data_IF_517683195725
#
_entry.id   IF_517683195725
#
_cell.length_a   1.000
_cell.length_b   1.000
_cell.length_c   1.000
_cell.angle_alpha   90.00
_cell.angle_beta   90.00
_cell.angle_gamma   90.00
#
_symmetry.space_group_name_H-M   'P 1'
#
loop_
_entity.id
_entity.type
_entity.pdbx_description
1 polymer ?
#
# COMPACT_ATOMS: atom_id res chain seq x y z
N UNK A 1 6.65 -2.50 19.98
CA UNK A 1 6.37 -3.35 18.99
C UNK A 1 4.40 -3.38 18.78
N UNK A 2 3.99 -3.19 17.77
CA UNK A 2 2.84 -3.61 17.81
C UNK A 2 2.85 -5.00 17.77
N UNK A 3 1.99 -5.51 18.60
CA UNK A 3 1.35 -7.15 18.41
C UNK A 3 1.34 -7.76 17.21
N UNK A 4 1.22 -9.17 16.82
CA UNK A 4 0.43 -9.60 15.71
C UNK A 4 -0.36 -9.17 15.44
N UNK A 5 -1.65 -8.73 16.49
CA UNK A 5 -2.58 -7.84 16.51
C UNK A 5 -2.80 -6.98 17.00
N UNK A 6 -3.23 -5.94 16.40
CA UNK A 6 -2.98 -4.39 16.85
C UNK A 6 -4.43 -3.88 16.50
N UNK A 7 -4.84 -3.26 17.98
CA UNK A 7 -6.26 -2.70 17.58
C UNK A 7 -6.23 -1.42 17.56
N UNK A 8 -6.98 -0.62 17.07
CA UNK A 8 -7.18 1.14 17.67
C UNK A 8 -8.54 1.48 17.30
N UNK A 9 -8.87 2.90 18.06
CA UNK A 9 -10.14 3.10 17.99
C UNK A 9 -10.79 3.65 16.32
N UNK A 10 -11.70 3.21 15.91
CA UNK A 10 -12.22 3.69 14.72
C UNK A 10 -13.44 4.61 15.23
N UNK A 11 -13.84 5.78 14.30
CA UNK A 11 -14.97 6.25 14.11
C UNK A 11 -15.78 6.39 12.83
N UNK A 12 -16.95 5.88 13.26
CA UNK A 12 -18.22 5.38 12.20
C UNK A 12 -18.55 6.63 11.10
N UNK A 13 -19.16 6.74 10.40
CA UNK A 13 -19.44 8.02 9.18
C UNK A 13 -21.48 8.31 10.38
N UNK A 14 -21.07 8.91 10.89
CA UNK A 14 -22.66 9.25 12.19
C UNK A 14 -21.70 9.59 13.88
N UNK A 15 -20.89 9.39 13.77
CA UNK A 15 -20.28 10.38 15.15
C UNK A 15 -20.35 10.26 16.63
N UNK A 16 -20.88 8.75 16.53
CA UNK A 16 -21.06 8.63 18.20
C UNK A 16 -20.82 6.98 18.52
N UNK A 17 -20.02 5.80 17.43
CA UNK A 17 -19.73 4.86 17.89
C UNK A 17 -18.00 4.51 17.47
N UNK A 18 -17.65 4.38 18.88
CA UNK A 18 -16.49 3.75 18.57
C UNK A 18 -16.09 2.49 18.20
N UNK A 19 -15.89 2.04 17.39
CA UNK A 19 -15.20 0.10 17.00
C UNK A 19 -13.85 0.24 17.31
N UNK A 20 -13.01 -0.75 17.66
CA UNK A 20 -11.58 -0.77 17.29
C UNK A 20 -11.79 -1.86 15.81
N UNK A 21 -10.68 -1.25 15.08
CA UNK A 21 -9.93 -1.65 14.10
C UNK A 21 -8.96 -2.32 14.41
N UNK A 22 -8.82 -4.01 13.70
CA UNK A 22 -8.37 -5.38 14.41
C UNK A 22 -7.32 -5.34 12.67
N UNK A 23 -5.85 -4.89 12.87
CA UNK A 23 -4.96 -5.29 12.02
C UNK A 23 -4.54 -6.37 11.78
N UNK A 24 -4.56 -7.22 10.78
CA UNK A 24 -4.02 -8.59 10.70
C UNK A 24 -2.61 -8.79 10.06
N UNK A 25 -1.47 -8.49 11.43
CA UNK A 25 0.07 -8.47 10.11
C UNK A 25 0.44 -10.09 10.30
N UNK A 26 1.18 -10.22 8.99
CA UNK A 26 1.70 -11.67 9.00
C UNK A 26 2.81 -11.76 9.25
N UNK A 27 3.70 -12.69 9.52
CA UNK A 27 4.95 -13.01 9.90
C UNK A 27 5.82 -12.74 8.70
N UNK A 28 7.44 -12.16 9.29
CA UNK A 28 8.06 -11.11 8.52
C UNK A 28 8.86 -12.55 7.61
N UNK A 29 8.90 -11.40 6.06
CA UNK A 29 9.93 -12.30 5.25
C UNK A 29 11.05 -11.83 5.63
N UNK A 30 11.78 -12.94 5.30
CA UNK A 30 13.05 -13.31 5.07
C UNK A 30 14.05 -11.84 3.80
N UNK A 31 15.01 -11.34 3.81
CA UNK A 31 15.65 -10.52 2.95
C UNK A 31 16.06 -11.33 1.79
N UNK A 32 16.08 -12.69 1.85
CA UNK A 32 16.47 -13.91 0.33
C UNK A 32 15.09 -14.03 -0.58
N UNK A 33 14.35 -13.95 0.01
CA UNK A 33 12.76 -14.06 -0.31
C UNK A 33 12.55 -12.81 -0.90
N UNK A 34 12.46 -11.56 -0.23
CA UNK A 34 12.44 -10.21 -0.89
C UNK A 34 13.16 -10.34 -2.05
N UNK A 35 14.43 -10.42 -2.52
CA UNK A 35 15.46 -10.79 -3.48
C UNK A 35 14.88 -11.06 -4.70
N UNK A 36 14.53 -12.66 -4.01
CA UNK A 36 13.88 -13.85 -4.87
C UNK A 36 12.41 -13.49 -5.64
N UNK A 37 12.03 -12.26 -5.04
CA UNK A 37 10.76 -12.42 -5.92
C UNK A 37 10.76 -11.00 -6.31
N UNK A 38 11.43 -10.03 -6.19
CA UNK A 38 12.50 -8.73 -6.98
C UNK A 38 13.06 -9.52 -8.13
N UNK A 39 13.65 -10.53 -8.35
CA UNK A 39 14.14 -11.15 -9.41
C UNK A 39 13.03 -11.80 -10.48
N UNK A 40 12.06 -12.36 -9.92
CA UNK A 40 10.85 -12.81 -10.58
C UNK A 40 10.52 -11.85 -11.64
N UNK A 41 10.22 -10.78 -10.94
CA UNK A 41 9.42 -9.73 -11.47
C UNK A 41 10.46 -8.70 -12.26
N UNK A 42 12.08 -9.22 -11.74
CA UNK A 42 12.39 -7.73 -13.02
C UNK A 42 12.37 -6.70 -12.02
N UNK A 43 12.31 -6.09 -11.04
CA UNK A 43 12.40 -4.99 -10.13
C UNK A 43 13.15 -4.79 -9.15
N UNK A 44 13.34 -4.07 -8.23
CA UNK A 44 13.82 -3.29 -7.67
C UNK A 44 12.47 -2.61 -6.43
N UNK A 45 12.15 -2.75 -5.55
CA UNK A 45 11.28 -2.62 -4.80
C UNK A 45 12.10 -1.24 -3.69
N UNK A 46 10.90 -0.12 -3.84
CA UNK A 46 11.56 0.95 -2.39
C UNK A 46 12.04 0.18 -1.30
N UNK A 47 13.05 0.73 -0.24
CA UNK A 47 13.64 0.46 0.66
C UNK A 47 12.60 0.78 1.53
N UNK A 48 11.59 1.57 1.75
CA UNK A 48 10.65 1.67 2.98
C UNK A 48 9.33 0.81 2.75
N UNK A 49 9.57 0.28 1.99
CA UNK A 49 8.17 -1.03 0.93
C UNK A 49 9.12 -2.28 1.46
N UNK A 50 10.30 -2.33 1.21
CA UNK A 50 11.51 -3.52 1.81
C UNK A 50 11.15 -3.65 3.26
N UNK A 51 11.05 -2.94 3.91
CA UNK A 51 11.66 -2.19 5.05
C UNK A 51 10.39 -3.15 6.28
N UNK A 52 9.15 -2.61 5.57
CA UNK A 52 7.84 -3.32 5.58
C UNK A 52 7.52 -4.45 6.04
N UNK A 53 8.16 -5.16 4.69
CA UNK A 53 8.04 -7.12 4.12
C UNK A 53 9.01 -7.52 5.38
N UNK A 54 10.20 -7.08 5.87
CA UNK A 54 11.22 -7.40 6.81
C UNK A 54 10.53 -7.13 8.10
N UNK A 55 9.54 -6.60 8.26
CA UNK A 55 8.94 -6.51 9.58
C UNK A 55 7.49 -7.13 9.37
N UNK A 56 6.30 -7.95 8.23
CA UNK A 56 5.28 -7.84 8.25
C UNK A 56 5.35 -8.24 6.54
N UNK A 57 5.41 -9.68 5.97
CA UNK A 57 4.98 -10.28 5.24
C UNK A 57 3.54 -10.09 4.17
N UNK A 58 3.17 -8.59 4.36
CA UNK A 58 1.79 -8.44 4.13
C UNK A 58 1.00 -8.11 5.76
N UNK A 59 -0.63 -7.68 5.30
CA UNK A 59 -1.53 -7.63 6.21
C UNK A 59 -2.99 -7.49 5.76
N UNK A 60 -3.34 -7.54 6.62
CA UNK A 60 -4.81 -7.17 6.05
C UNK A 60 -5.42 -6.07 7.46
N UNK A 61 -6.64 -5.23 7.04
CA UNK A 61 -7.17 -4.03 8.12
C UNK A 61 -8.27 -3.77 7.31
N UNK A 62 -8.82 -3.12 7.97
CA UNK A 62 -10.37 -2.23 7.69
C UNK A 62 -11.11 -3.40 7.06
N UNK A 63 -11.23 -4.49 7.49
CA UNK A 63 -12.41 -5.31 7.02
C UNK A 63 -12.65 -5.71 5.27
N UNK A 64 -11.01 -5.28 4.47
CA UNK A 64 -11.25 -4.98 3.11
C UNK A 64 -10.11 -4.22 2.52
N UNK A 65 -8.72 -4.17 3.94
CA UNK A 65 -7.86 -3.75 2.31
C UNK A 65 -6.64 -4.70 3.25
N UNK A 66 -5.91 -5.03 2.12
CA UNK A 66 -5.00 -6.06 1.94
C UNK A 66 -3.78 -5.31 1.02
N UNK A 67 -2.58 -5.50 1.78
CA UNK A 67 -1.13 -5.43 1.28
C UNK A 67 -0.89 -7.04 1.49
N UNK A 68 -0.60 -7.12 0.34
CA UNK A 68 -0.15 -8.74 -0.37
C UNK A 68 1.15 -9.29 0.16
N UNK A 69 1.30 -10.33 0.63
CA UNK A 69 1.82 -10.99 1.23
C UNK A 69 3.14 -11.14 -0.54
N UNK A 70 4.05 -11.68 -0.18
CA UNK A 70 4.98 -11.92 -1.43
C UNK A 70 4.62 -13.35 -2.27
N UNK A 71 3.81 -14.26 -1.66
CA UNK A 71 3.12 -15.51 -2.69
C UNK A 71 2.08 -14.42 -3.36
N UNK A 72 1.25 -13.90 -2.76
CA UNK A 72 0.05 -12.93 -3.26
C UNK A 72 0.69 -12.25 -4.15
N UNK A 73 1.73 -11.30 -4.02
CA UNK A 73 2.33 -10.79 -5.06
C UNK A 73 2.62 -11.42 -6.60
N UNK A 74 3.11 -12.37 -6.31
CA UNK A 74 3.24 -13.24 -7.83
C UNK A 74 2.58 -13.75 -8.00
N UNK A 75 1.42 -14.00 -7.59
CA UNK A 75 -0.06 -14.40 -8.09
C UNK A 75 -0.78 -13.91 -8.96
N UNK A 76 -0.79 -12.60 -7.87
CA UNK A 76 -2.05 -11.94 -8.73
C UNK A 76 -1.18 -10.70 -9.50
N UNK A 77 0.02 -10.40 -9.78
CA UNK A 77 0.93 -9.48 -10.35
C UNK A 77 0.79 -10.76 -12.18
N UNK A 78 0.77 -11.71 -12.15
CA UNK A 78 0.84 -12.91 -13.54
C UNK A 78 -0.63 -12.96 -13.91
N UNK A 79 -1.74 -12.59 -13.18
CA UNK A 79 -3.05 -12.25 -14.10
C UNK A 79 -3.32 -10.41 -14.40
N UNK A 80 -2.15 -9.55 -14.27
CA UNK A 80 -2.42 -8.48 -14.37
C UNK A 80 -1.10 -7.78 -15.88
N UNK A 81 -1.73 -7.08 -16.74
CA UNK A 81 -1.24 -6.53 -17.69
C UNK A 81 -0.86 -5.28 -17.61
N UNK A 82 0.34 -5.30 -17.01
CA UNK A 82 0.85 -4.14 -16.48
C UNK A 82 2.31 -3.84 -16.85
N UNK A 83 2.35 -2.37 -17.51
CA UNK A 83 3.60 -2.43 -18.42
C UNK A 83 5.16 -2.71 -17.31
N UNK A 84 6.17 -3.12 -17.96
CA UNK A 84 7.09 -3.51 -16.89
C UNK A 84 7.99 -2.56 -15.86
N UNK A 85 7.99 -2.74 -14.23
CA UNK A 85 8.53 -2.00 -13.65
C UNK A 85 7.27 -1.52 -12.45
N UNK A 86 5.78 -2.04 -13.08
CA UNK A 86 4.43 -1.48 -11.96
C UNK A 86 3.93 -2.91 -11.52
N UNK A 87 4.27 -2.98 -10.22
CA UNK A 87 3.55 -4.16 -9.43
C UNK A 87 2.76 -3.53 -8.62
N UNK A 88 1.45 -4.94 -8.74
CA UNK A 88 0.63 -5.05 -7.55
C UNK A 88 0.93 -5.28 -6.16
N UNK A 89 0.76 -4.41 -5.11
CA UNK A 89 1.17 -4.41 -4.17
C UNK A 89 0.03 -4.76 -2.74
N UNK A 90 -1.45 -4.59 -3.20
CA UNK A 90 -2.63 -4.69 -2.81
C UNK A 90 -3.66 -4.49 -3.31
N UNK A 91 -4.74 -4.53 -2.35
CA UNK A 91 -6.26 -3.92 -2.40
C UNK A 91 -6.84 -3.21 -1.76
N UNK A 92 -7.64 -2.28 -2.23
CA UNK A 92 -8.97 -1.66 -1.30
C UNK A 92 -9.98 -2.18 -1.69
N UNK A 93 -10.50 -2.60 -1.05
CA UNK A 93 -11.79 -3.71 -1.50
C UNK A 93 -11.76 -4.21 -2.93
N UNK A 94 -12.04 -4.00 -3.68
CA UNK A 94 -11.97 -3.98 -5.62
C UNK A 94 -10.87 -2.92 -6.01
N UNK A 95 -10.71 -1.65 -5.17
CA UNK A 95 -9.51 -1.00 -5.94
C UNK A 95 -7.99 -1.44 -5.63
N UNK A 96 -7.17 -1.23 -6.29
CA UNK A 96 -5.27 -1.72 -6.61
C UNK A 96 -4.49 -0.78 -6.17
N UNK A 97 -3.90 -1.10 -5.09
CA UNK A 97 -2.02 -0.64 -4.67
C UNK A 97 -1.03 -0.70 -5.65
N UNK A 98 -0.65 -0.33 -6.58
CA UNK A 98 0.43 -0.26 -7.46
C UNK A 98 1.63 0.50 -7.35
N UNK A 99 3.06 -0.36 -7.31
CA UNK A 99 3.98 0.71 -7.38
C UNK A 99 4.65 0.54 -8.41
N UNK A 100 4.83 1.95 -8.63
CA UNK A 100 5.88 2.58 -9.88
C UNK A 100 7.13 2.04 -9.23
N UNK A 101 8.32 0.94 -9.80
CA UNK A 101 9.52 0.81 -9.36
C UNK A 101 10.27 1.51 -10.11
N UNK A 102 10.00 2.43 -11.26
CA UNK A 102 10.83 3.04 -12.03
C UNK A 102 11.07 4.40 -11.24
N UNK A 103 10.21 4.80 -10.82
CA UNK A 103 9.79 6.18 -10.27
C UNK A 103 10.71 6.05 -9.13
N UNK A 104 10.21 5.07 -7.98
CA UNK A 104 11.03 4.82 -6.84
C UNK A 104 12.04 5.00 -6.68
N UNK A 105 13.21 4.64 -7.88
CA UNK A 105 14.28 5.36 -7.67
C UNK A 105 14.92 6.68 -7.36
N UNK A 106 13.67 7.49 -8.00
CA UNK A 106 13.90 9.26 -7.04
C UNK A 106 13.19 9.52 -6.09
N UNK A 107 12.55 8.51 -5.28
CA UNK A 107 12.36 9.01 -3.80
C UNK A 107 10.48 9.28 -3.81
N UNK A 108 10.30 10.05 -4.25
CA UNK A 108 8.56 10.15 -3.84
C UNK A 108 8.00 10.04 -4.99
N UNK A 109 6.63 9.56 -4.67
CA UNK A 109 5.67 9.67 -5.85
C UNK A 109 5.52 8.37 -6.93
N UNK A 110 5.88 7.01 -6.28
CA UNK A 110 5.51 6.00 -6.62
C UNK A 110 4.25 5.03 -6.56
N UNK A 111 3.64 5.98 -5.47
CA UNK A 111 2.20 5.09 -4.86
C UNK A 111 1.21 5.04 -6.09
N UNK A 112 0.70 4.36 -6.48
CA UNK A 112 -0.68 4.59 -6.97
C UNK A 112 -1.65 3.96 -6.97
N UNK A 113 -3.05 4.30 -7.13
CA UNK A 113 -4.07 3.75 -6.62
C UNK A 113 -5.08 3.37 -8.34
N UNK A 114 -5.80 2.48 -8.48
CA UNK A 114 -6.87 1.97 -9.79
C UNK A 114 -8.25 1.53 -9.17
N UNK A 115 -8.97 1.81 -9.41
CA UNK A 115 -10.29 1.44 -9.23
C UNK A 115 -10.26 -0.03 -10.24
N UNK A 116 -11.62 -0.48 -9.50
CA UNK A 116 -11.63 -2.22 -10.11
C UNK A 116 -11.47 -2.34 -11.49
N UNK A 117 -12.26 -1.06 -12.20
CA UNK A 117 -12.10 -1.33 -13.89
C UNK A 117 -11.13 -0.85 -14.67
N UNK A 118 -10.48 -0.06 -14.20
CA UNK A 118 -9.28 1.31 -14.58
C UNK A 118 -8.17 0.20 -15.26
N UNK A 119 -7.35 0.56 -16.00
CA UNK A 119 -6.03 0.08 -16.64
C UNK A 119 -5.13 0.93 -16.17
N UNK A 120 -4.13 0.60 -16.22
CA UNK A 120 -2.75 1.28 -15.38
C UNK A 120 -2.49 3.16 -15.89
N UNK A 121 -3.15 3.14 -17.19
CA UNK A 121 -3.22 4.42 -17.50
C UNK A 121 -4.10 5.62 -17.14
N UNK A 122 -5.03 4.89 -16.35
CA UNK A 122 -5.98 5.60 -15.88
C UNK A 122 -5.84 5.89 -13.82
N UNK A 123 -4.45 5.27 -13.87
CA UNK A 123 -4.32 5.66 -12.48
C UNK A 123 -3.98 6.65 -11.49
N UNK A 124 -4.51 7.01 -10.63
CA UNK A 124 -4.04 7.55 -9.73
C UNK A 124 -2.40 7.96 -9.21
N UNK A 125 -1.98 8.89 -9.23
CA UNK A 125 -1.01 9.23 -8.60
C UNK A 125 -1.58 9.68 -7.38
N UNK A 126 -0.67 8.92 -6.28
CA UNK A 126 -0.86 9.62 -4.97
C UNK A 126 -0.30 10.34 -4.46
N UNK A 127 1.36 10.80 -5.47
CA UNK A 127 2.34 11.74 -4.51
C UNK A 127 2.80 11.30 -3.41
N UNK A 128 3.20 9.82 -2.84
CA UNK A 128 3.32 9.77 -2.09
C UNK A 128 4.82 8.59 -2.16
N UNK A 129 5.48 7.81 -1.41
CA UNK A 129 5.98 6.79 -0.72
C UNK A 129 5.01 5.64 -0.39
N UNK A 130 5.65 4.66 0.08
CA UNK A 130 4.78 3.89 0.57
C UNK A 130 4.60 3.78 2.19
N UNK A 131 5.44 4.51 3.17
CA UNK A 131 5.05 4.60 4.37
C UNK A 131 4.55 5.71 4.61
N UNK A 132 4.85 6.91 4.05
CA UNK A 132 3.39 8.04 3.52
C UNK A 132 2.15 7.99 3.17
N UNK A 133 2.19 6.70 2.33
CA UNK A 133 0.68 6.37 2.09
C UNK A 133 0.19 5.08 2.91
N UNK A 134 1.07 4.80 3.85
CA UNK A 134 0.38 3.72 4.61
C UNK A 134 -0.14 4.26 6.38
N UNK A 135 0.55 5.72 6.59
CA UNK A 135 0.81 6.26 7.30
C UNK A 135 -0.79 6.84 7.13
N UNK A 136 -0.82 7.38 6.17
CA UNK A 136 -2.42 8.18 5.78
C UNK A 136 -3.15 7.36 6.07
N UNK A 137 -3.14 6.04 5.19
CA UNK A 137 -4.24 5.54 5.12
C UNK A 137 -5.07 4.49 6.58
N UNK A 138 -3.83 4.57 7.31
CA UNK A 138 -4.37 3.83 9.26
C UNK A 138 -4.85 5.28 9.74
N UNK A 139 -4.00 6.72 9.36
CA UNK A 139 -4.63 7.83 10.20
C UNK A 139 -6.21 8.21 9.51
N UNK A 140 -6.56 7.92 8.20
CA UNK A 140 -7.86 8.28 8.19
C UNK A 140 -8.96 6.85 8.40
N UNK A 141 -8.36 5.92 8.67
CA UNK A 141 -9.57 4.70 8.98
C UNK A 141 -9.16 4.06 7.93
N UNK A 142 -8.62 4.03 7.14
CA UNK A 142 -9.02 3.08 5.76
C UNK A 142 -9.53 3.90 4.92
N UNK A 143 -10.15 5.03 4.77
CA UNK A 143 -10.38 5.99 3.72
C UNK A 143 -9.72 6.23 3.01
N UNK A 144 -10.09 6.70 1.04
CA UNK A 144 -9.45 7.18 0.33
C UNK A 144 -9.24 8.43 0.30
N UNK A 145 -8.38 8.82 1.14
CA UNK A 145 -7.95 10.04 1.50
C UNK A 145 -7.72 10.79 0.77
N UNK A 146 -7.33 10.48 -0.44
CA UNK A 146 -6.93 11.33 -1.53
C UNK A 146 -8.44 11.84 -2.16
N UNK A 147 -9.66 11.51 -2.01
CA UNK A 147 -10.61 12.15 -2.51
C UNK A 147 -11.50 13.06 -1.73
N UNK A 148 -10.70 12.73 -0.40
CA UNK A 148 -11.90 13.47 1.10
C UNK A 148 -11.25 15.15 0.68
N UNK A 149 -9.81 15.06 0.15
CA UNK A 149 -9.22 16.76 -0.26
C UNK A 149 -8.45 16.10 -0.71
N UNK A 150 -8.71 17.05 -1.77
CA UNK A 150 -7.31 17.44 -3.27
C UNK A 150 -5.99 18.01 -2.40
N UNK A 151 -6.32 19.07 -1.17
CA UNK A 151 -5.43 19.86 -1.22
C UNK A 151 -4.12 19.37 0.00
N UNK A 152 -4.58 17.83 0.53
CA UNK A 152 -3.36 17.05 1.47
C UNK A 152 -2.65 16.85 0.57
N UNK A 153 -2.42 16.53 -0.96
CA UNK A 153 -1.49 16.23 -1.64
C UNK A 153 -0.46 17.25 -1.85
N UNK A 154 -0.72 18.32 -1.72
CA UNK A 154 -0.21 19.39 -2.29
C UNK A 154 0.40 19.80 -0.57
N UNK A 155 0.03 19.54 0.67
CA UNK A 155 0.44 19.62 2.04
C UNK A 155 1.70 18.67 1.56
N UNK A 156 0.84 17.85 1.48
CA UNK A 156 2.76 16.72 1.98
C UNK A 156 3.34 16.69 0.73
N UNK A 157 3.58 17.16 -0.08
CA UNK A 157 4.94 17.75 -1.22
C UNK A 157 5.45 18.82 -0.65
N UNK A 158 4.67 20.24 0.31
CA UNK A 158 5.10 20.86 1.11
C UNK A 158 6.66 20.39 2.52
N UNK A 159 5.82 18.99 2.96
CA UNK A 159 6.16 18.77 4.42
C UNK A 159 7.71 17.55 3.85
N UNK A 160 7.71 17.44 2.52
CA UNK A 160 8.66 16.42 2.19
C UNK A 160 9.49 16.56 1.50
N UNK A 161 9.62 18.29 1.42
CA UNK A 161 10.68 19.01 0.78
C UNK A 161 11.88 19.41 2.20
#
# INVERSE_FOLDING_TARGET
AVSKYGTFPMFHHGGYVMEDATFHFKDPASPQEISDIEQKLGVTFPNDYKEFLLQHNGMEMFDGIEILSLEGIIEYNEVQDFPEGYVLIGYHFDGRYVIDTNKSKNGLGYMLYLDSIDDIEDAINLDSNFEIWFDMLVSSNGTKYWEVNPNIREYYKLVSE
#
